data_IF_151705430173
#
_entry.id   IF_151705430173
#
_cell.length_a   1.000
_cell.length_b   1.000
_cell.length_c   1.000
_cell.angle_alpha   90.00
_cell.angle_beta   90.00
_cell.angle_gamma   90.00
#
_symmetry.space_group_name_H-M   'P 1'
#
loop_
_entity.id
_entity.type
_entity.pdbx_description
1 polymer ?
#
# COMPACT_ATOMS: atom_id res chain seq x y z
N UNK A 1 -17.96 7.38 -3.14
CA UNK A 1 -16.57 7.05 -3.91
C UNK A 1 -15.68 6.12 -3.38
N UNK A 2 -14.76 5.55 -4.01
CA UNK A 2 -13.74 4.77 -3.36
C UNK A 2 -12.61 5.02 -4.11
N UNK A 3 -12.14 6.39 -4.23
CA UNK A 3 -10.84 6.72 -5.26
C UNK A 3 -9.62 5.85 -4.30
N UNK A 4 -9.34 5.59 -3.29
CA UNK A 4 -8.17 4.93 -2.68
C UNK A 4 -8.38 3.31 -3.40
N UNK A 5 -9.10 3.03 -3.11
CA UNK A 5 -8.89 1.81 -3.83
C UNK A 5 -8.83 1.96 -5.38
N UNK A 6 -8.45 2.66 -5.96
CA UNK A 6 -8.22 2.60 -7.62
C UNK A 6 -6.60 3.38 -7.94
N UNK A 7 -5.95 3.55 -6.54
CA UNK A 7 -4.82 4.11 -6.18
C UNK A 7 -4.06 3.35 -7.06
N UNK A 8 -3.17 2.87 -8.15
CA UNK A 8 -1.79 1.67 -8.62
C UNK A 8 -0.97 1.70 -7.46
N UNK A 9 -0.63 0.52 -7.11
CA UNK A 9 0.78 -0.10 -6.32
C UNK A 9 1.68 -0.40 -7.68
N UNK A 10 2.55 0.31 -6.80
CA UNK A 10 4.26 0.30 -7.92
C UNK A 10 4.10 -1.26 -7.93
N UNK A 11 4.55 -1.57 -8.89
CA UNK A 11 5.31 -3.40 -9.23
C UNK A 11 6.33 -3.99 -8.24
N UNK A 12 7.21 -3.06 -8.27
CA UNK A 12 8.26 -3.76 -7.28
C UNK A 12 8.45 -2.78 -6.00
N UNK A 13 7.46 -2.25 -5.73
CA UNK A 13 7.57 -1.68 -4.40
C UNK A 13 7.97 -2.46 -3.75
N UNK A 14 8.55 -1.73 -2.41
CA UNK A 14 9.23 -2.12 -1.28
C UNK A 14 8.01 -1.96 -0.20
N UNK A 15 7.51 -2.71 0.41
CA UNK A 15 6.72 -2.51 1.31
C UNK A 15 7.09 -2.32 3.26
N UNK A 16 8.40 -3.26 2.72
CA UNK A 16 9.46 -2.88 4.40
C UNK A 16 9.77 -1.21 4.98
N UNK A 17 9.15 -0.71 3.89
CA UNK A 17 9.87 0.80 4.23
C UNK A 17 8.76 1.60 4.66
N UNK A 18 7.52 0.63 4.65
CA UNK A 18 6.36 1.52 5.19
C UNK A 18 6.31 1.03 6.70
N UNK A 19 6.53 2.11 7.78
CA UNK A 19 6.27 2.02 8.96
C UNK A 19 4.66 1.45 9.42
N UNK A 20 4.91 0.54 10.48
CA UNK A 20 3.48 0.32 11.03
C UNK A 20 2.89 -1.07 10.16
N UNK A 21 3.49 -1.68 9.47
CA UNK A 21 2.94 -3.07 8.74
C UNK A 21 3.80 -4.25 9.29
N UNK A 22 2.58 -4.91 9.64
CA UNK A 22 3.29 -6.11 10.58
C UNK A 22 4.34 -6.87 9.41
N UNK A 23 4.89 -7.59 9.37
CA UNK A 23 5.77 -8.92 8.54
C UNK A 23 4.52 -9.23 7.91
N UNK A 24 3.75 -10.46 8.68
CA UNK A 24 2.50 -10.46 8.21
C UNK A 24 1.75 -10.19 6.63
N UNK A 25 1.70 -8.67 7.00
CA UNK A 25 1.12 -7.82 6.04
C UNK A 25 1.99 -7.94 4.82
N UNK A 26 3.15 -7.60 5.23
CA UNK A 26 4.61 -7.44 4.03
C UNK A 26 4.53 -8.55 3.34
N UNK A 27 4.65 -9.51 3.87
CA UNK A 27 4.59 -11.27 3.28
C UNK A 27 3.40 -11.06 2.44
N UNK A 28 2.25 -10.89 2.68
CA UNK A 28 0.79 -11.12 1.98
C UNK A 28 1.45 -10.22 0.47
N UNK A 29 1.68 -8.65 0.79
CA UNK A 29 1.48 -8.04 0.01
C UNK A 29 2.74 -8.09 -1.42
N UNK A 30 3.72 -8.69 -0.53
CA UNK A 30 4.98 -9.17 -1.33
C UNK A 30 4.26 -10.64 -2.57
N UNK A 31 3.87 -11.36 -2.02
CA UNK A 31 3.66 -12.20 -2.51
C UNK A 31 2.41 -12.43 -3.77
N UNK A 32 1.48 -11.47 -3.25
CA UNK A 32 0.17 -11.38 -3.97
C UNK A 32 0.24 -10.16 -5.00
N UNK A 33 0.87 -9.30 -4.73
CA UNK A 33 1.26 -8.31 -5.84
C UNK A 33 0.22 -7.54 -6.23
N UNK A 34 -0.53 -6.71 -5.45
CA UNK A 34 -1.81 -6.35 -6.08
C UNK A 34 -1.47 -4.96 -6.39
N UNK A 35 -2.26 -4.76 -7.87
CA UNK A 35 -2.07 -3.95 -8.83
C UNK A 35 -2.68 -2.25 -7.99
N UNK A 36 -3.85 -2.55 -7.53
CA UNK A 36 -4.31 -1.44 -6.57
C UNK A 36 -4.48 -1.39 -4.94
N UNK A 37 -4.89 -0.57 -4.19
CA UNK A 37 -4.73 -0.27 -3.13
C UNK A 37 -6.47 -1.50 -2.58
N UNK A 38 -6.93 -1.18 -3.47
CA UNK A 38 -8.72 -2.11 -3.56
C UNK A 38 -8.01 -3.32 -3.50
N UNK A 39 -7.27 -4.39 -4.60
CA UNK A 39 -7.19 -5.44 -4.47
C UNK A 39 -5.93 -5.94 -3.28
N UNK A 40 -5.64 -5.22 -2.63
CA UNK A 40 -4.63 -5.00 -1.48
C UNK A 40 -5.15 -5.25 -0.21
N UNK A 41 -6.95 -4.54 0.18
CA UNK A 41 -7.68 -4.40 0.99
C UNK A 41 -8.24 -6.03 0.97
N UNK A 42 -8.39 -6.37 -0.61
CA UNK A 42 -9.33 -7.95 -0.94
C UNK A 42 -8.36 -9.07 0.19
N UNK A 43 -6.84 -8.84 0.43
CA UNK A 43 -6.47 -10.21 0.44
C UNK A 43 -6.48 -10.17 2.28
N UNK A 44 -6.50 -11.70 2.26
CA UNK A 44 -7.01 -12.08 3.90
C UNK A 44 -6.03 -11.96 4.54
N UNK A 45 -5.79 -11.50 5.98
CA UNK A 45 -4.49 -10.71 6.99
C UNK A 45 -3.80 -9.30 6.59
N UNK A 46 -4.66 -8.54 5.56
CA UNK A 46 -4.48 -7.22 5.54
C UNK A 46 -5.35 -6.25 6.14
N UNK A 47 -5.36 -5.66 7.17
CA UNK A 47 -6.07 -5.07 8.06
C UNK A 47 -5.90 -3.45 7.31
N UNK A 48 -7.44 -3.16 7.91
CA UNK A 48 -7.50 -1.57 7.07
C UNK A 48 -6.33 -0.77 7.64
N UNK A 49 -6.33 -0.74 8.90
CA UNK A 49 -5.04 0.10 9.56
C UNK A 49 -3.74 0.04 8.26
N UNK A 50 -3.44 -1.11 8.15
CA UNK A 50 -2.00 -1.31 6.75
C UNK A 50 -2.78 -0.68 5.74
N UNK A 51 -3.74 -0.64 5.01
CA UNK A 51 -4.43 0.23 4.17
C UNK A 51 -4.17 1.36 4.40
N UNK A 52 -4.35 1.96 5.65
CA UNK A 52 -4.60 3.13 5.81
C UNK A 52 -3.08 3.57 5.92
N UNK A 53 -1.68 2.58 6.42
CA UNK A 53 -0.01 3.04 6.48
C UNK A 53 0.03 3.25 4.97
N UNK A 54 -0.52 2.55 4.15
CA UNK A 54 -0.04 2.21 2.50
C UNK A 54 -0.63 3.72 2.00
N UNK A 55 -1.70 4.00 2.26
CA UNK A 55 -2.18 5.25 1.57
C UNK A 55 -1.38 6.51 1.75
N UNK A 56 -0.92 6.45 3.14
CA UNK A 56 -0.49 7.69 3.88
C UNK A 56 0.97 7.26 3.16
N UNK A 57 1.99 6.43 3.24
CA UNK A 57 3.29 6.87 2.78
C UNK A 57 3.19 6.99 1.16
N UNK A 58 2.17 6.81 0.27
CA UNK A 58 1.83 7.07 -1.19
C UNK A 58 1.43 8.30 -1.01
N UNK A 59 1.09 9.34 -0.62
CA UNK A 59 0.68 10.09 -0.92
C UNK A 59 1.78 11.21 -0.37
N UNK A 60 2.79 11.00 0.57
CA UNK A 60 4.10 11.39 1.38
C UNK A 60 4.86 11.27 -0.06
N UNK A 61 5.08 10.13 -1.27
CA UNK A 61 5.90 9.84 -2.27
C UNK A 61 5.10 11.06 -3.04
N UNK A 62 3.84 10.66 -3.58
CA UNK A 62 3.45 12.50 -4.20
C UNK A 62 3.75 13.53 -4.07
N UNK A 63 3.91 13.89 -3.08
CA UNK A 63 4.12 15.30 -2.60
C UNK A 63 5.26 15.38 -2.49
N UNK A 64 6.31 14.48 -2.40
CA UNK A 64 7.92 15.03 -2.10
C UNK A 64 8.04 14.72 -3.41
N UNK A 65 8.21 14.14 -4.76
CA UNK A 65 7.89 14.15 -6.19
C UNK A 65 7.42 15.35 -6.39
N UNK A 66 6.48 16.14 -6.24
CA UNK A 66 5.62 17.50 -6.76
C UNK A 66 6.48 18.43 -6.46
N UNK A 67 7.36 18.14 -5.10
CA UNK A 67 8.34 19.42 -4.37
C UNK A 67 9.49 19.42 -5.19
N UNK A 68 10.00 18.28 -6.02
CA UNK A 68 11.06 18.69 -6.67
C UNK A 68 10.72 19.17 -7.87
#
# INVERSE_FOLDING_TARGET
>A
MRRYEETPLPENFDYTVIGGLSNEVIQKLDIMKPETLGGASRIQGVTPAAISQILVHMKKLKLARKSA
#
